data_IF_650277964120
#
_entry.id   IF_650277964120
#
_cell.length_a   1.000
_cell.length_b   1.000
_cell.length_c   1.000
_cell.angle_alpha   90.00
_cell.angle_beta   90.00
_cell.angle_gamma   90.00
#
_symmetry.space_group_name_H-M   'P 1'
#
loop_
_entity.id
_entity.type
_entity.pdbx_description
1 polymer ?
#
# COMPACT_ATOMS: atom_id res chain seq x y z
N UNK A 1 60.06 46.91 16.35
CA UNK A 1 58.88 46.34 15.27
C UNK A 1 58.91 45.20 14.47
N UNK A 2 59.35 44.48 14.61
CA UNK A 2 59.25 43.22 15.31
C UNK A 2 58.17 42.58 14.88
N UNK A 3 58.57 41.68 14.05
CA UNK A 3 57.80 40.33 14.17
C UNK A 3 58.29 39.16 13.01
N UNK A 4 59.04 38.30 13.03
CA UNK A 4 59.61 37.10 12.20
C UNK A 4 58.21 36.27 11.65
N UNK A 5 58.62 35.72 10.42
CA UNK A 5 57.82 35.03 9.37
C UNK A 5 57.56 33.24 10.41
N UNK A 6 56.17 32.89 9.91
CA UNK A 6 55.65 31.78 10.28
C UNK A 6 55.48 30.89 9.38
N UNK A 7 56.25 30.15 8.77
CA UNK A 7 55.94 28.86 7.69
C UNK A 7 55.34 27.96 8.45
N UNK A 8 54.27 27.32 7.58
CA UNK A 8 53.45 26.38 8.28
C UNK A 8 53.53 25.23 7.06
N UNK A 9 54.59 24.11 7.23
CA UNK A 9 54.26 22.80 6.43
C UNK A 9 53.15 21.79 7.19
N UNK A 10 52.23 21.26 6.78
CA UNK A 10 51.88 20.33 6.65
C UNK A 10 50.95 20.18 5.53
N UNK A 11 50.41 19.38 4.83
CA UNK A 11 50.94 17.96 4.40
C UNK A 11 49.76 17.34 3.14
N UNK A 12 50.38 16.55 2.67
CA UNK A 12 49.66 15.89 1.34
C UNK A 12 48.86 14.87 1.97
N UNK A 13 47.47 15.05 1.90
CA UNK A 13 46.72 13.21 1.86
C UNK A 13 45.92 13.10 1.03
N UNK A 14 45.89 12.93 0.17
CA UNK A 14 44.76 12.54 -1.14
C UNK A 14 43.49 11.48 -0.48
N UNK A 15 42.51 11.66 -1.28
CA UNK A 15 41.67 10.63 -1.73
C UNK A 15 41.03 9.87 0.06
N UNK A 16 40.02 10.10 0.16
CA UNK A 16 39.06 9.62 1.22
C UNK A 16 38.15 8.83 0.18
N UNK A 17 37.81 7.59 0.42
CA UNK A 17 37.31 6.43 -0.45
C UNK A 17 36.05 6.82 0.65
N UNK A 18 34.69 6.96 -0.02
CA UNK A 18 33.49 7.45 0.76
C UNK A 18 33.39 6.11 0.73
N UNK A 19 33.44 5.20 1.87
CA UNK A 19 32.86 4.10 2.42
C UNK A 19 31.36 4.44 2.51
N UNK A 20 30.33 3.83 1.53
CA UNK A 20 28.88 3.65 1.72
C UNK A 20 28.71 2.87 3.08
N UNK A 21 27.63 4.22 4.29
CA UNK A 21 27.50 3.29 5.44
C UNK A 21 26.63 1.94 5.02
N UNK A 22 27.71 0.83 5.70
CA UNK A 22 26.74 -0.57 5.77
C UNK A 22 25.80 -0.36 6.80
N UNK A 23 24.80 -0.23 6.12
CA UNK A 23 23.57 -0.87 7.05
C UNK A 23 23.91 -1.99 7.49
N UNK A 24 23.63 -2.36 8.86
CA UNK A 24 23.84 -3.18 10.16
C UNK A 24 22.52 -3.64 9.75
N UNK A 25 22.10 -5.50 9.64
CA UNK A 25 21.09 -5.59 9.46
C UNK A 25 20.57 -5.53 10.80
N UNK A 26 19.56 -4.80 11.36
CA UNK A 26 18.64 -4.98 12.39
C UNK A 26 18.88 -6.27 13.28
N UNK A 27 18.79 -6.11 13.93
CA UNK A 27 18.52 -7.61 15.07
C UNK A 27 17.42 -7.62 14.88
N UNK A 28 16.99 -8.99 15.31
CA UNK A 28 15.40 -9.39 15.59
C UNK A 28 14.80 -8.39 16.85
N UNK A 29 13.70 -7.87 16.54
CA UNK A 29 12.85 -7.01 16.73
C UNK A 29 12.31 -7.89 18.46
N UNK A 30 12.29 -7.42 19.53
CA UNK A 30 11.73 -8.13 20.57
C UNK A 30 10.74 -8.09 20.17
N UNK A 31 9.96 -9.03 20.54
CA UNK A 31 8.44 -9.71 20.86
C UNK A 31 7.85 -9.26 21.95
N UNK A 32 6.92 -8.39 22.18
CA UNK A 32 6.35 -7.85 23.52
C UNK A 32 5.75 -9.49 23.77
N UNK A 33 6.03 -9.18 25.59
CA UNK A 33 5.69 -10.33 26.83
C UNK A 33 4.34 -10.43 27.00
N UNK A 34 3.67 -11.65 26.02
CA UNK A 34 2.27 -11.14 26.06
C UNK A 34 1.84 -12.05 27.52
N UNK A 35 2.06 -11.05 28.84
CA UNK A 35 1.03 -11.73 29.71
C UNK A 35 -0.04 -11.89 29.87
N UNK A 36 -0.87 -13.00 29.71
CA UNK A 36 -2.07 -13.36 29.33
C UNK A 36 -2.76 -14.46 30.57
N UNK A 37 -2.94 -14.31 31.65
CA UNK A 37 -3.57 -14.61 32.78
C UNK A 37 -4.41 -15.27 32.69
N UNK A 38 -5.22 -16.64 32.59
CA UNK A 38 -6.46 -17.05 32.88
C UNK A 38 -8.12 -16.24 32.39
N UNK A 39 -8.34 -16.78 31.66
CA UNK A 39 -9.93 -16.28 31.52
C UNK A 39 -10.37 -17.50 31.25
N UNK A 40 -11.18 -18.18 32.18
CA UNK A 40 -11.96 -19.45 32.17
C UNK A 40 -13.21 -19.20 31.57
N UNK A 41 -13.27 -19.64 30.27
CA UNK A 41 -14.49 -19.42 29.03
C UNK A 41 -15.31 -20.69 29.53
N UNK A 42 -17.07 -20.18 30.42
CA UNK A 42 -17.85 -20.97 30.08
C UNK A 42 -18.39 -21.20 29.59
N UNK A 43 -18.52 -22.18 28.54
CA UNK A 43 -19.08 -22.70 27.31
C UNK A 43 -20.84 -22.61 27.58
N UNK A 44 -21.48 -21.53 27.17
CA UNK A 44 -22.96 -22.03 27.14
C UNK A 44 -23.64 -22.79 26.49
N UNK A 45 -24.39 -23.86 26.74
CA UNK A 45 -25.10 -24.74 26.15
C UNK A 45 -26.09 -24.17 25.60
N UNK A 46 -26.15 -23.31 24.18
CA UNK A 46 -27.05 -22.91 23.26
C UNK A 46 -27.35 -24.28 22.30
N UNK A 47 -28.82 -24.37 22.75
CA UNK A 47 -29.11 -25.86 21.75
C UNK A 47 -29.45 -24.51 20.54
N UNK A 48 -28.70 -25.16 19.66
CA UNK A 48 -28.78 -24.89 17.76
C UNK A 48 -30.39 -25.87 17.18
N UNK A 49 -31.10 -25.37 16.82
CA UNK A 49 -32.60 -25.84 15.99
C UNK A 49 -31.78 -26.11 14.88
N UNK A 50 -32.15 -27.64 14.07
CA UNK A 50 -32.22 -27.72 12.97
C UNK A 50 -32.73 -26.99 12.31
N UNK A 51 -32.00 -26.87 11.31
CA UNK A 51 -32.27 -26.27 9.32
C UNK A 51 -33.03 -26.86 8.82
N UNK A 52 -33.92 -27.38 8.73
CA UNK A 52 -34.78 -28.05 7.88
C UNK A 52 -35.75 -27.52 7.54
N UNK A 53 -35.80 -26.57 6.94
CA UNK A 53 -37.13 -25.91 5.88
C UNK A 53 -36.85 -25.33 4.66
N UNK A 54 -37.14 -26.12 3.65
CA UNK A 54 -37.09 -26.07 1.82
C UNK A 54 -38.14 -24.34 2.39
N UNK A 55 -36.62 -23.54 1.57
CA UNK A 55 -36.98 -22.49 1.60
C UNK A 55 -37.53 -22.16 -0.60
N UNK A 56 -38.68 -21.94 -0.82
CA UNK A 56 -38.82 -22.21 -2.07
C UNK A 56 -38.29 -21.01 -2.99
N UNK A 57 -37.80 -21.39 -4.01
CA UNK A 57 -37.06 -20.48 -4.56
C UNK A 57 -37.79 -19.00 -5.63
N UNK A 58 -38.30 -18.03 -4.85
CA UNK A 58 -38.94 -16.86 -5.51
C UNK A 58 -38.00 -16.57 -6.64
N UNK A 59 -38.67 -17.14 -8.35
CA UNK A 59 -37.82 -16.34 -8.97
C UNK A 59 -38.85 -15.15 -9.21
N UNK A 60 -38.39 -13.88 -8.67
CA UNK A 60 -39.26 -12.80 -9.07
C UNK A 60 -38.25 -12.38 -10.18
N UNK A 61 -39.00 -11.92 -11.26
CA UNK A 61 -38.62 -11.20 -12.35
C UNK A 61 -37.34 -10.42 -12.66
N UNK A 62 -36.62 -10.40 -13.18
CA UNK A 62 -36.67 -10.53 -14.63
C UNK A 62 -35.50 -10.50 -15.21
N UNK A 63 -35.40 -11.75 -16.64
CA UNK A 63 -33.97 -10.96 -17.99
C UNK A 63 -34.17 -9.75 -18.07
N UNK A 64 -33.25 -8.61 -17.82
CA UNK A 64 -33.37 -8.07 -18.36
C UNK A 64 -31.70 -8.23 -19.01
N UNK A 65 -31.50 -8.69 -19.84
CA UNK A 65 -29.95 -8.54 -20.45
C UNK A 65 -29.75 -7.09 -21.03
N UNK A 66 -29.17 -5.97 -19.97
CA UNK A 66 -28.44 -5.07 -20.58
C UNK A 66 -27.15 -5.36 -20.48
N UNK A 67 -26.31 -5.85 -21.83
CA UNK A 67 -25.72 -5.90 -22.18
C UNK A 67 -25.18 -4.16 -22.34
N UNK A 68 -24.72 -3.81 -21.93
CA UNK A 68 -24.55 -2.31 -22.17
C UNK A 68 -22.83 -2.37 -22.52
N UNK A 69 -22.75 -2.70 -24.23
CA UNK A 69 -21.48 -2.41 -24.28
C UNK A 69 -21.32 -1.22 -24.80
N UNK A 70 -21.21 -0.61 -24.24
CA UNK A 70 -20.87 1.51 -24.38
C UNK A 70 -19.67 1.13 -25.74
N UNK A 71 -20.07 0.74 -26.66
CA UNK A 71 -19.44 1.03 -28.44
C UNK A 71 -19.12 3.01 -28.38
N UNK A 72 -18.13 3.36 -27.56
CA UNK A 72 -17.79 4.65 -28.63
C UNK A 72 -16.43 4.49 -29.02
N UNK A 73 -16.03 5.55 -30.21
CA UNK A 73 -14.76 5.39 -31.01
C UNK A 73 -14.03 6.70 -30.54
N UNK A 74 -12.77 6.70 -30.16
CA UNK A 74 -11.91 8.35 -30.26
C UNK A 74 -12.36 9.23 -28.83
N UNK A 75 -12.09 8.35 -27.39
CA UNK A 75 -12.13 8.86 -26.16
C UNK A 75 -11.67 8.05 -25.26
N UNK A 76 -10.25 8.37 -25.21
CA UNK A 76 -9.30 7.44 -23.84
C UNK A 76 -9.53 7.13 -22.95
N UNK A 77 -10.49 6.23 -23.02
CA UNK A 77 -10.89 6.38 -21.57
C UNK A 77 -10.19 5.54 -20.82
N UNK A 78 -9.33 6.04 -19.99
CA UNK A 78 -8.30 5.66 -19.37
C UNK A 78 -8.34 4.58 -18.12
N UNK A 79 -7.98 3.39 -18.90
CA UNK A 79 -7.72 1.97 -18.06
C UNK A 79 -6.67 2.04 -16.88
N UNK A 80 -7.63 2.01 -15.47
CA UNK A 80 -6.82 1.91 -14.24
C UNK A 80 -7.11 0.42 -13.60
N UNK A 81 -5.23 0.27 -13.09
CA UNK A 81 -5.94 -1.22 -12.31
C UNK A 81 -7.02 -1.06 -11.65
N UNK A 82 -7.92 -2.34 -10.93
CA UNK A 82 -8.92 -2.40 -10.24
C UNK A 82 -8.31 -2.41 -8.84
N UNK A 83 -7.20 -3.06 -8.28
CA UNK A 83 -6.53 -2.64 -7.06
C UNK A 83 -6.32 -0.93 -6.63
N UNK A 84 -6.43 -0.26 -7.37
CA UNK A 84 -6.25 1.61 -6.91
C UNK A 84 -7.47 2.18 -7.04
N UNK A 85 -8.80 1.54 -7.70
CA UNK A 85 -9.77 2.05 -7.64
C UNK A 85 -10.18 3.00 -6.73
N UNK A 86 -10.43 2.22 -5.42
CA UNK A 86 -10.48 2.75 -4.05
C UNK A 86 -9.82 4.39 -4.02
N UNK A 87 -8.59 4.24 -4.18
CA UNK A 87 -7.66 5.29 -4.33
C UNK A 87 -7.88 6.35 -5.11
N UNK A 88 -8.28 6.16 -6.59
CA UNK A 88 -8.97 7.03 -7.48
C UNK A 88 -10.05 7.45 -6.84
N UNK A 89 -11.20 6.88 -6.65
CA UNK A 89 -12.25 7.54 -6.04
C UNK A 89 -12.34 8.27 -5.10
N UNK A 90 -11.10 7.99 -3.81
CA UNK A 90 -11.33 9.07 -3.05
C UNK A 90 -10.25 10.19 -3.15
N UNK A 91 -9.54 9.64 -4.02
CA UNK A 91 -8.71 11.52 -5.25
C UNK A 91 -9.49 12.27 -5.39
N UNK A 92 -10.69 11.93 -6.39
CA UNK A 92 -11.63 11.88 -7.01
C UNK A 92 -12.78 13.14 -6.14
N UNK A 93 -12.82 12.56 -4.69
CA UNK A 93 -13.15 13.41 -4.30
C UNK A 93 -12.89 14.66 -3.50
N UNK A 94 -11.50 14.60 -2.85
CA UNK A 94 -10.88 15.57 -2.59
C UNK A 94 -10.16 16.43 -3.19
N UNK A 95 -9.55 15.75 -4.55
CA UNK A 95 -8.88 16.66 -5.43
C UNK A 95 -8.86 16.33 -6.58
N UNK A 96 -10.40 16.73 -7.83
CA UNK A 96 -11.05 16.31 -8.67
C UNK A 96 -9.70 17.05 -10.21
N UNK A 97 -9.12 17.86 -9.70
CA UNK A 97 -7.54 18.39 -10.70
C UNK A 97 -6.60 17.65 -10.81
N UNK A 98 -6.22 16.22 -9.70
CA UNK A 98 -5.13 15.50 -9.59
C UNK A 98 -4.98 14.71 -10.38
N UNK A 99 -3.47 14.32 -11.31
CA UNK A 99 -3.08 13.53 -12.30
C UNK A 99 -3.02 12.26 -11.79
N UNK A 100 -3.97 11.91 -12.21
CA UNK A 100 -4.56 10.24 -11.99
C UNK A 100 -3.48 9.47 -12.51
N UNK A 101 -2.85 9.59 -13.79
CA UNK A 101 -2.41 8.84 -14.34
C UNK A 101 -1.03 8.76 -13.51
N UNK A 102 -0.40 9.09 -12.22
CA UNK A 102 0.86 9.33 -12.19
C UNK A 102 0.26 8.01 -11.27
N UNK A 103 -0.51 8.04 -10.21
CA UNK A 103 -0.79 6.97 -9.79
C UNK A 103 -1.08 5.63 -10.04
N UNK A 104 -1.80 5.33 -11.42
CA UNK A 104 -1.56 4.23 -12.29
C UNK A 104 -0.08 3.64 -12.25
N UNK A 105 1.10 4.50 -12.91
CA UNK A 105 2.41 4.10 -12.98
C UNK A 105 2.90 4.36 -12.15
N UNK A 106 2.65 4.75 -10.56
CA UNK A 106 3.56 4.44 -9.65
C UNK A 106 3.13 3.03 -8.86
N UNK A 107 1.78 2.98 -9.33
CA UNK A 107 1.06 1.49 -8.96
C UNK A 107 2.13 0.31 -10.37
N UNK A 108 2.18 0.44 -11.08
CA UNK A 108 2.65 -0.36 -11.70
C UNK A 108 4.02 -0.28 -11.63
N UNK A 109 4.52 0.53 -11.13
CA UNK A 109 6.32 0.16 -11.26
C UNK A 109 6.32 -0.46 -9.39
N UNK A 110 5.37 -0.01 -8.47
CA UNK A 110 4.98 -0.73 -7.48
C UNK A 110 5.26 -2.57 -7.37
N UNK A 111 4.27 -2.56 -8.22
CA UNK A 111 3.54 -3.93 -8.64
C UNK A 111 4.50 -4.87 -8.73
N UNK A 112 5.38 -4.46 -9.69
CA UNK A 112 6.70 -4.87 -10.52
C UNK A 112 8.04 -5.36 -9.73
N UNK A 113 8.26 -4.41 -9.00
CA UNK A 113 9.31 -4.04 -7.84
C UNK A 113 8.72 -5.28 -6.84
N UNK A 114 7.41 -5.80 -6.47
CA UNK A 114 7.17 -6.07 -5.51
C UNK A 114 6.41 -7.76 -6.12
N UNK A 115 6.88 -7.95 -7.40
CA UNK A 115 6.49 -9.44 -8.37
C UNK A 115 7.12 -10.35 -7.42
N UNK A 116 6.87 -11.55 -7.17
CA UNK A 116 7.33 -12.98 -6.75
C UNK A 116 7.45 -12.58 -5.24
N UNK A 117 6.88 -11.28 -4.61
CA UNK A 117 7.21 -11.06 -3.37
C UNK A 117 6.29 -11.70 -2.37
N UNK A 118 5.73 -11.99 -1.20
CA UNK A 118 4.86 -12.46 -0.40
C UNK A 118 4.96 -11.96 1.04
N UNK A 119 3.88 -11.54 1.71
CA UNK A 119 3.61 -11.38 3.21
C UNK A 119 3.89 -12.34 3.87
N UNK A 120 3.88 -12.25 5.53
CA UNK A 120 4.18 -13.63 5.98
C UNK A 120 3.03 -14.15 6.39
N UNK A 121 1.66 -13.58 5.58
CA UNK A 121 0.17 -14.42 5.62
C UNK A 121 0.07 -14.78 4.61
N UNK A 122 1.30 -14.67 3.38
CA UNK A 122 1.47 -15.45 1.97
C UNK A 122 0.84 -14.71 1.11
N UNK A 123 0.03 -13.44 1.19
CA UNK A 123 -0.87 -12.82 0.13
C UNK A 123 0.46 -11.94 -0.49
N UNK A 124 -0.07 -11.43 -1.90
CA UNK A 124 0.88 -10.67 -3.03
C UNK A 124 1.55 -9.23 -1.89
N UNK A 125 3.09 -9.11 -1.70
CA UNK A 125 3.37 -8.05 -0.85
C UNK A 125 2.95 -6.96 -1.39
N UNK A 126 2.40 -6.67 -2.76
CA UNK A 126 1.70 -5.16 -3.11
C UNK A 126 0.66 -4.79 -2.87
N UNK A 127 -0.71 -5.68 -1.63
CA UNK A 127 -1.62 -5.48 -1.24
C UNK A 127 -1.49 -4.65 0.39
N UNK A 128 -0.26 -4.89 0.62
CA UNK A 128 0.10 -3.84 1.88
C UNK A 128 0.38 -2.02 1.10
N UNK A 129 1.29 -1.75 -0.25
CA UNK A 129 1.29 -0.54 -0.28
C UNK A 129 -0.15 -0.29 -1.10
N UNK A 130 -0.68 -0.99 -1.71
CA UNK A 130 -2.32 -0.55 -1.88
C UNK A 130 -3.20 -0.29 -0.48
N UNK A 131 -3.28 -0.81 0.60
CA UNK A 131 -4.11 -0.30 1.57
C UNK A 131 -3.23 0.48 2.24
N UNK A 132 -1.98 0.90 2.52
CA UNK A 132 -1.63 2.01 2.83
C UNK A 132 -1.90 3.29 2.18
N UNK A 133 -2.22 3.59 0.83
CA UNK A 133 -2.45 3.96 0.04
C UNK A 133 -3.98 4.74 -0.16
N UNK A 134 -4.65 3.61 0.08
CA UNK A 134 -5.95 3.73 0.46
C UNK A 134 -6.55 4.55 1.44
N UNK A 135 -5.87 4.41 3.10
CA UNK A 135 -6.35 4.42 4.58
C UNK A 135 -5.56 6.31 3.67
N UNK A 136 -4.21 6.63 3.52
CA UNK A 136 -3.78 8.02 2.87
C UNK A 136 -4.82 8.92 1.70
N UNK A 137 -5.51 8.22 1.01
CA UNK A 137 -6.36 8.70 -0.03
C UNK A 137 -8.10 8.83 0.99
N UNK A 138 -8.06 8.12 1.92
CA UNK A 138 -9.21 8.44 2.44
C UNK A 138 -8.97 9.75 3.69
N UNK A 139 -8.31 10.28 4.01
CA UNK A 139 -7.95 10.75 4.47
C UNK A 139 -7.17 12.59 3.74
N UNK A 140 -7.74 12.47 2.41
CA UNK A 140 -7.52 13.45 1.44
C UNK A 140 -6.10 14.08 1.34
N UNK A 141 -5.18 13.11 1.40
CA UNK A 141 -3.86 13.51 0.97
C UNK A 141 -3.56 13.82 -0.59
N UNK A 142 -2.71 13.99 -0.80
CA UNK A 142 -2.30 14.81 -2.22
C UNK A 142 -1.61 14.15 -2.89
N UNK A 143 -1.92 13.38 -4.43
CA UNK A 143 -1.78 12.97 -5.60
C UNK A 143 -0.16 12.16 -5.53
N UNK A 144 1.07 13.33 -5.41
CA UNK A 144 2.55 13.21 -4.20
C UNK A 144 2.59 12.23 -3.44
N UNK A 145 1.84 12.50 -2.15
CA UNK A 145 1.95 11.78 -1.48
C UNK A 145 1.17 10.11 -1.34
N UNK A 146 0.53 9.79 -2.06
CA UNK A 146 -0.35 8.86 -2.91
C UNK A 146 0.51 7.76 -3.56
N UNK A 147 1.35 8.63 -4.52
CA UNK A 147 2.59 7.89 -5.29
C UNK A 147 3.41 7.74 -4.55
N UNK A 148 3.83 8.51 -3.20
CA UNK A 148 4.86 7.83 -2.59
C UNK A 148 4.35 6.93 -1.19
N UNK A 149 3.30 6.55 -1.68
CA UNK A 149 2.91 5.39 -0.84
C UNK A 149 2.71 4.67 -1.53
N UNK A 150 2.64 4.15 -2.49
CA UNK A 150 2.74 3.26 -3.73
C UNK A 150 4.27 2.44 -3.45
N UNK A 151 5.35 3.38 -3.97
CA UNK A 151 6.76 2.99 -4.41
C UNK A 151 7.63 2.43 -3.41
#
# INVERSE_FOLDING_TARGET
>A
MSAEPAVNTNAENPAGTAEKPAVRPAGPIPLPETDSSDAKKKRGSHRVMAAGGRVPNRLVFGSRSSKMEASDSHGGTIRFSPMIAPVVRAVRRYHPDEDIQVLQRAYEVANRCHEGQKRKSGDPYITHPVAVTAILAEMGATGPVLAAGLL
#
